data_IF_537970386844
#
_entry.id   IF_537970386844
#
_cell.length_a   1.000
_cell.length_b   1.000
_cell.length_c   1.000
_cell.angle_alpha   90.00
_cell.angle_beta   90.00
_cell.angle_gamma   90.00
#
_symmetry.space_group_name_H-M   'P 1'
#
loop_
_entity.id
_entity.type
_entity.pdbx_description
1 polymer ?
#
# COMPACT_ATOMS: atom_id res chain seq x y z
N UNK A 1 24.49 9.96 46.10
CA UNK A 1 22.65 9.07 45.96
C UNK A 1 22.68 8.43 44.28
N UNK A 2 21.97 6.79 44.26
CA UNK A 2 21.41 6.49 42.78
C UNK A 2 20.43 5.97 43.18
N UNK A 3 19.38 6.94 42.48
CA UNK A 3 17.95 6.08 42.45
C UNK A 3 17.58 5.35 41.50
N UNK A 4 17.34 4.38 41.39
CA UNK A 4 16.90 3.37 40.17
C UNK A 4 15.46 3.68 39.97
N UNK A 5 15.32 3.83 38.53
CA UNK A 5 13.85 4.27 37.99
C UNK A 5 13.14 3.24 37.45
N UNK A 6 12.24 2.62 37.46
CA UNK A 6 11.31 1.62 36.88
C UNK A 6 11.40 1.91 35.37
N UNK A 7 11.31 1.11 34.21
CA UNK A 7 10.80 1.31 32.90
C UNK A 7 9.41 1.96 33.02
N UNK A 8 9.19 2.93 32.22
CA UNK A 8 7.43 3.34 32.41
C UNK A 8 7.08 2.37 31.46
N UNK A 9 7.77 1.58 30.62
CA UNK A 9 6.82 0.83 29.64
C UNK A 9 6.58 -0.82 29.88
N UNK A 10 7.19 -1.06 31.20
CA UNK A 10 6.61 -2.04 31.53
C UNK A 10 5.75 -1.94 32.91
N UNK A 11 4.52 -2.88 32.63
CA UNK A 11 3.52 -2.83 33.86
C UNK A 11 4.29 -3.36 34.76
N UNK A 12 3.94 -2.81 35.67
CA UNK A 12 4.25 -2.63 37.69
C UNK A 12 3.60 -3.75 38.23
N UNK A 13 2.21 -3.99 37.67
CA UNK A 13 1.13 -4.42 38.53
C UNK A 13 0.97 -5.54 37.71
N UNK A 14 0.58 -6.72 38.80
CA UNK A 14 -0.10 -8.30 37.92
C UNK A 14 -1.37 -8.26 38.77
N UNK A 15 -2.40 -8.38 38.18
CA UNK A 15 -3.65 -8.94 38.63
C UNK A 15 -4.09 -10.86 38.41
N UNK A 16 -4.54 -11.66 39.00
CA UNK A 16 -4.54 -12.85 39.11
C UNK A 16 -5.94 -12.67 39.75
N UNK A 17 -7.15 -13.63 38.90
CA UNK A 17 -8.31 -13.90 38.90
C UNK A 17 -8.59 -15.33 39.58
N UNK A 18 -8.83 -16.04 40.88
CA UNK A 18 -8.87 -17.17 41.57
C UNK A 18 -10.90 -17.35 41.54
N UNK A 19 -11.06 -18.46 40.51
CA UNK A 19 -12.60 -18.99 40.48
C UNK A 19 -13.08 -19.52 41.26
N UNK A 20 -14.20 -19.78 42.37
CA UNK A 20 -14.69 -20.58 43.08
C UNK A 20 -15.55 -21.73 41.91
N UNK A 21 -14.83 -22.94 41.64
CA UNK A 21 -15.76 -23.76 40.84
C UNK A 21 -16.80 -23.94 41.74
N UNK A 22 -18.02 -23.52 41.19
CA UNK A 22 -19.49 -23.92 41.78
C UNK A 22 -20.38 -24.40 40.82
N UNK A 23 -21.60 -25.48 41.52
CA UNK A 23 -22.44 -25.53 40.95
C UNK A 23 -22.36 -26.95 39.30
N UNK A 24 -20.88 -27.43 39.81
CA UNK A 24 -21.09 -28.86 39.24
C UNK A 24 -21.45 -29.84 39.98
N UNK A 25 -21.36 -30.73 38.90
CA UNK A 25 -22.19 -31.79 39.69
C UNK A 25 -21.19 -32.80 40.10
N UNK A 26 -19.87 -32.32 39.89
CA UNK A 26 -18.77 -33.79 40.67
C UNK A 26 -17.67 -32.07 41.37
N UNK A 27 -16.66 -32.80 41.50
CA UNK A 27 -15.44 -31.96 41.91
C UNK A 27 -14.89 -30.83 41.14
N UNK A 28 -14.87 -31.31 39.82
CA UNK A 28 -14.47 -30.09 38.62
C UNK A 28 -15.61 -30.12 37.78
N UNK A 29 -16.26 -29.18 36.86
CA UNK A 29 -16.80 -28.48 36.29
C UNK A 29 -16.31 -29.31 34.68
N UNK A 30 -17.08 -30.17 33.94
CA UNK A 30 -17.12 -30.66 32.26
C UNK A 30 -18.13 -29.62 31.51
N UNK A 31 -17.17 -28.39 31.13
CA UNK A 31 -17.60 -27.33 30.20
C UNK A 31 -18.14 -28.27 28.58
N UNK A 32 -18.62 -27.76 27.78
CA UNK A 32 -18.90 -28.00 26.46
C UNK A 32 -19.21 -26.84 25.70
N UNK A 33 -17.99 -26.52 25.64
CA UNK A 33 -17.50 -25.10 24.31
C UNK A 33 -17.60 -25.21 22.85
N UNK A 34 -18.70 -24.40 22.45
CA UNK A 34 -18.70 -25.21 20.67
C UNK A 34 -18.65 -23.66 20.19
N UNK A 35 -17.75 -23.24 19.15
CA UNK A 35 -17.36 -22.07 18.30
C UNK A 35 -17.74 -21.82 16.76
N UNK A 36 -18.06 -20.82 16.70
CA UNK A 36 -19.33 -20.77 15.09
C UNK A 36 -19.07 -19.48 14.79
N UNK A 37 -18.13 -18.89 13.83
CA UNK A 37 -17.76 -17.96 13.02
C UNK A 37 -18.80 -17.60 11.98
N UNK A 38 -19.31 -16.11 12.13
CA UNK A 38 -19.90 -15.80 10.61
C UNK A 38 -19.34 -14.60 10.42
N UNK A 39 -19.04 -14.09 8.56
CA UNK A 39 -18.97 -12.78 8.52
C UNK A 39 -20.21 -12.05 8.58
N UNK A 40 -20.20 -11.01 8.78
CA UNK A 40 -21.82 -9.68 9.16
C UNK A 40 -21.23 -9.25 7.68
N UNK A 41 -20.50 -8.61 7.00
CA UNK A 41 -20.42 -7.56 5.82
C UNK A 41 -19.87 -7.94 4.67
N UNK A 42 -18.96 -9.28 4.97
CA UNK A 42 -18.53 -9.94 3.94
C UNK A 42 -18.52 -11.23 3.73
N UNK A 43 -18.76 -11.02 1.78
CA UNK A 43 -18.83 -12.12 1.26
C UNK A 43 -18.09 -12.55 0.50
N UNK A 44 -17.60 -14.18 0.33
CA UNK A 44 -16.24 -14.47 -0.36
C UNK A 44 -16.62 -14.85 -1.83
N UNK A 45 -15.89 -14.56 -2.46
CA UNK A 45 -14.65 -13.71 -2.51
C UNK A 45 -15.11 -13.37 -2.25
N UNK A 46 -13.75 -11.68 -1.42
CA UNK A 46 -13.80 -10.82 -1.26
C UNK A 46 -13.19 -9.38 -2.15
N UNK A 47 -13.69 -8.71 -2.75
CA UNK A 47 -12.47 -7.53 -3.55
C UNK A 47 -12.38 -6.75 -2.99
N UNK A 48 -10.81 -6.75 -3.48
CA UNK A 48 -9.81 -6.25 -2.99
C UNK A 48 -10.22 -4.52 -2.76
N UNK A 49 -10.36 -3.76 -1.24
CA UNK A 49 -10.56 -2.24 -1.94
C UNK A 49 -12.17 -2.28 -2.10
N UNK A 50 -13.05 -2.62 -1.74
CA UNK A 50 -14.36 -2.75 -1.39
C UNK A 50 -14.65 -1.94 -0.89
N UNK A 51 -14.29 -2.33 0.47
CA UNK A 51 -14.57 -1.70 1.70
C UNK A 51 -13.34 -1.93 2.97
N UNK A 52 -13.55 -0.84 3.65
CA UNK A 52 -12.39 -0.83 4.29
C UNK A 52 -12.45 -1.03 5.79
N UNK A 53 -13.17 -1.34 5.90
CA UNK A 53 -14.04 -2.70 7.63
C UNK A 53 -14.46 -3.67 7.00
N UNK A 54 -13.85 -4.96 7.90
CA UNK A 54 -15.02 -5.90 7.97
C UNK A 54 -15.43 -6.16 9.20
N UNK A 55 -16.72 -7.27 9.79
CA UNK A 55 -16.89 -7.44 10.78
C UNK A 55 -17.41 -8.79 10.69
N UNK A 56 -16.38 -9.71 11.47
CA UNK A 56 -16.46 -11.55 11.91
C UNK A 56 -16.85 -11.57 13.46
N UNK A 57 -18.21 -12.19 12.72
CA UNK A 57 -18.94 -12.61 14.47
C UNK A 57 -18.82 -13.92 14.66
N UNK A 58 -18.02 -14.00 16.08
CA UNK A 58 -18.32 -15.48 16.98
C UNK A 58 -19.36 -15.98 18.28
N UNK A 59 -19.86 -16.33 17.66
CA UNK A 59 -20.89 -17.08 18.25
C UNK A 59 -20.45 -18.69 19.43
N UNK A 60 -20.28 -18.33 20.58
CA UNK A 60 -19.78 -18.73 21.54
C UNK A 60 -20.78 -19.59 22.37
N UNK A 61 -21.16 -21.01 22.37
CA UNK A 61 -22.34 -21.50 23.43
C UNK A 61 -21.75 -22.74 24.05
N UNK A 62 -21.86 -23.03 24.97
CA UNK A 62 -21.76 -23.99 26.23
C UNK A 62 -22.88 -24.82 26.47
N UNK A 63 -22.82 -25.95 26.10
CA UNK A 63 -23.73 -27.30 25.92
C UNK A 63 -23.31 -27.97 27.57
N UNK A 64 -22.77 -27.74 28.17
CA UNK A 64 -22.14 -28.74 28.97
C UNK A 64 -22.25 -28.05 30.49
N UNK A 65 -21.48 -28.16 31.58
CA UNK A 65 -21.49 -27.55 33.14
C UNK A 65 -21.12 -26.32 32.95
N UNK A 66 -21.26 -25.43 34.15
CA UNK A 66 -20.55 -24.07 33.73
C UNK A 66 -18.70 -23.77 33.47
N UNK A 67 -18.71 -23.00 32.52
CA UNK A 67 -17.36 -22.65 32.11
C UNK A 67 -17.01 -21.63 32.40
N UNK A 68 -15.95 -22.14 33.60
CA UNK A 68 -14.65 -20.80 34.13
C UNK A 68 -14.12 -19.55 33.53
N UNK A 69 -14.12 -18.46 33.69
CA UNK A 69 -13.40 -18.05 32.92
C UNK A 69 -12.90 -17.84 31.12
N UNK A 70 -14.30 -18.19 30.61
CA UNK A 70 -14.07 -18.22 29.11
C UNK A 70 -13.69 -17.19 28.05
N UNK A 71 -12.71 -17.97 27.60
CA UNK A 71 -11.51 -17.35 26.70
C UNK A 71 -11.77 -17.06 25.25
N UNK A 72 -11.83 -15.92 24.34
CA UNK A 72 -11.56 -16.45 22.93
C UNK A 72 -10.31 -15.86 22.33
N UNK A 73 -9.23 -16.70 22.03
CA UNK A 73 -8.13 -16.43 21.58
C UNK A 73 -8.24 -16.58 20.14
N UNK A 74 -7.67 -15.29 18.75
CA UNK A 74 -7.80 -15.66 17.73
C UNK A 74 -6.93 -14.65 17.04
N UNK A 75 -6.25 -15.41 16.21
CA UNK A 75 -4.86 -15.20 15.48
C UNK A 75 -5.25 -14.82 13.82
N UNK A 76 -4.89 -13.28 13.92
CA UNK A 76 -4.98 -12.42 12.33
C UNK A 76 -3.51 -12.42 11.69
N UNK A 77 -3.52 -12.84 10.69
CA UNK A 77 -2.54 -12.51 10.31
C UNK A 77 -1.75 -11.91 9.98
N UNK A 78 -0.62 -11.08 9.70
CA UNK A 78 0.13 -10.23 9.53
C UNK A 78 -0.63 -8.78 8.38
N UNK A 79 -1.45 -9.14 7.51
CA UNK A 79 -1.94 -8.58 6.39
C UNK A 79 -3.12 -8.05 7.01
N UNK A 80 -3.80 -8.04 8.05
CA UNK A 80 -4.77 -7.86 8.85
C UNK A 80 -4.83 -7.18 10.01
N UNK A 81 -5.48 -6.41 10.11
CA UNK A 81 -5.47 -5.51 11.48
C UNK A 81 -6.32 -5.06 12.34
N UNK A 82 -6.82 -5.12 13.59
CA UNK A 82 -8.34 -4.46 14.28
C UNK A 82 -8.41 -3.27 13.56
N UNK A 83 -9.68 -2.29 13.01
CA UNK A 83 -9.96 -1.33 13.05
C UNK A 83 -9.99 -0.90 14.33
N UNK A 84 -10.61 -1.41 15.44
CA UNK A 84 -10.82 -1.24 17.22
C UNK A 84 -10.68 -2.34 17.97
N UNK A 85 -9.85 -2.20 18.77
CA UNK A 85 -9.55 -3.65 20.06
C UNK A 85 -10.81 -3.13 20.75
N UNK A 86 -11.63 -4.39 20.99
CA UNK A 86 -12.31 -4.58 22.34
C UNK A 86 -12.04 -4.09 23.63
N UNK A 87 -12.90 -3.58 24.06
CA UNK A 87 -11.88 -2.71 25.87
C UNK A 87 -11.97 -4.61 26.92
N UNK A 88 -12.04 -5.66 26.16
CA UNK A 88 -12.27 -7.02 27.13
C UNK A 88 -11.11 -7.88 26.25
N UNK A 89 -10.70 -7.65 25.58
CA UNK A 89 -9.42 -8.19 24.50
C UNK A 89 -8.10 -8.13 24.79
N UNK A 90 -6.96 -8.21 25.50
CA UNK A 90 -5.62 -8.04 25.35
C UNK A 90 -5.02 -8.29 24.17
N UNK A 91 -4.19 -7.11 23.27
CA UNK A 91 -3.38 -7.72 21.81
C UNK A 91 -1.55 -8.00 22.18
N UNK A 92 -1.26 -8.85 21.79
CA UNK A 92 0.33 -9.56 21.12
C UNK A 92 0.41 -10.01 20.39
N UNK A 93 1.60 -8.33 19.77
CA UNK A 93 2.21 -9.06 18.45
C UNK A 93 2.92 -10.37 18.82
N UNK A 94 2.83 -10.85 17.35
CA UNK A 94 3.38 -12.20 17.01
C UNK A 94 4.35 -12.06 15.77
N UNK A 95 5.42 -12.29 15.73
CA UNK A 95 6.23 -12.51 14.34
C UNK A 95 5.56 -12.55 13.43
N UNK A 96 4.54 -13.22 12.91
CA UNK A 96 4.23 -13.42 11.44
C UNK A 96 2.10 -13.08 11.31
N UNK A 97 1.92 -11.83 12.71
CA UNK A 97 0.77 -11.79 12.89
C UNK A 97 0.13 -11.25 13.98
N UNK A 98 -1.24 -10.95 14.28
CA UNK A 98 -1.22 -10.49 16.03
C UNK A 98 -1.83 -11.61 16.61
N UNK A 99 -1.92 -11.81 17.94
CA UNK A 99 -2.78 -12.56 18.62
C UNK A 99 -3.95 -11.48 19.68
N UNK A 100 -4.89 -12.12 19.56
CA UNK A 100 -5.99 -11.49 20.78
C UNK A 100 -6.43 -12.35 21.73
N UNK A 101 -6.53 -12.18 22.68
CA UNK A 101 -6.84 -12.94 23.79
C UNK A 101 -7.92 -12.22 24.38
N UNK A 102 -9.30 -12.43 24.11
CA UNK A 102 -10.76 -12.09 25.10
C UNK A 102 -11.27 -12.87 25.62
N UNK A 103 -11.70 -12.14 27.09
CA UNK A 103 -12.55 -12.19 28.30
C UNK A 103 -14.10 -12.65 27.67
N UNK A 104 -14.58 -13.73 27.30
CA UNK A 104 -15.91 -13.91 27.19
C UNK A 104 -16.63 -13.41 28.40
N UNK A 105 -17.89 -12.88 27.77
CA UNK A 105 -19.15 -12.83 29.10
C UNK A 105 -18.61 -11.95 30.36
N UNK A 106 -17.88 -11.06 29.84
CA UNK A 106 -17.34 -9.66 31.00
C UNK A 106 -16.58 -11.00 32.04
N UNK A 107 -16.15 -11.87 31.54
CA UNK A 107 -15.29 -12.69 32.26
C UNK A 107 -15.73 -13.55 33.34
N UNK A 108 -16.86 -13.84 33.41
CA UNK A 108 -18.59 -14.42 34.29
C UNK A 108 -17.92 -15.54 33.23
N UNK A 109 -18.47 -16.55 34.59
CA UNK A 109 -18.51 -17.89 34.15
C UNK A 109 -20.00 -18.13 32.77
N UNK A 110 -19.90 -19.07 32.21
CA UNK A 110 -20.37 -18.96 30.91
C UNK A 110 -21.56 -20.41 31.33
N UNK A 111 -22.32 -20.30 31.46
CA UNK A 111 -23.88 -21.18 32.51
C UNK A 111 -24.19 -22.00 31.11
N UNK A 112 -24.56 -23.34 31.67
CA UNK A 112 -25.27 -24.46 30.74
C UNK A 112 -26.11 -23.73 29.43
N UNK A 113 -26.25 -24.16 28.62
CA UNK A 113 -26.92 -23.21 27.49
C UNK A 113 -27.00 -21.91 26.94
N UNK A 114 -25.93 -21.47 28.09
CA UNK A 114 -25.55 -19.46 27.13
C UNK A 114 -24.77 -19.51 26.33
N UNK A 115 -25.51 -18.72 25.22
CA UNK A 115 -25.00 -18.14 23.88
C UNK A 115 -24.02 -16.74 24.29
N UNK A 116 -22.91 -16.48 24.17
CA UNK A 116 -22.26 -15.39 24.38
C UNK A 116 -21.94 -15.06 22.89
N UNK A 117 -22.10 -13.83 22.16
CA UNK A 117 -21.63 -12.95 21.40
C UNK A 117 -20.67 -12.44 20.89
N UNK A 118 -19.46 -12.41 20.41
CA UNK A 118 -18.24 -11.07 20.05
C UNK A 118 -17.81 -10.71 18.69
N UNK A 119 -17.92 -9.71 17.97
CA UNK A 119 -17.65 -8.98 16.90
C UNK A 119 -16.42 -8.30 17.16
N UNK A 120 -15.54 -8.67 15.99
CA UNK A 120 -14.39 -8.43 15.76
C UNK A 120 -14.38 -7.29 14.36
N UNK A 121 -13.98 -6.40 14.39
CA UNK A 121 -13.91 -5.19 13.34
C UNK A 121 -12.86 -5.18 12.84
N UNK A 122 -12.42 -5.93 11.51
CA UNK A 122 -11.03 -5.89 11.03
C UNK A 122 -11.00 -4.53 9.93
N UNK A 123 -9.50 -4.06 9.65
CA UNK A 123 -9.28 -3.23 8.77
C UNK A 123 -8.59 -3.72 7.51
N UNK A 124 -9.28 -3.52 7.00
CA UNK A 124 -9.06 -4.51 5.48
C UNK A 124 -8.26 -3.77 4.17
N UNK A 125 -7.90 -2.30 4.98
CA UNK A 125 -7.44 -1.54 3.75
C UNK A 125 -5.69 -2.12 2.94
N UNK A 126 -5.04 -3.31 3.58
CA UNK A 126 -3.85 -3.68 3.25
C UNK A 126 -3.84 -4.95 2.85
N UNK A 127 -4.93 -5.28 2.66
CA UNK A 127 -4.87 -6.48 1.91
C UNK A 127 -4.44 -6.84 0.67
N UNK A 128 -3.65 -7.92 0.45
CA UNK A 128 -2.87 -8.22 -0.79
C UNK A 128 -2.75 -9.99 -0.76
N UNK A 129 -2.82 -10.44 -2.04
CA UNK A 129 -2.42 -11.55 -2.04
C UNK A 129 -4.04 -12.40 -2.42
N UNK A 130 -4.08 -13.77 -2.45
CA UNK A 130 -5.14 -14.96 -2.71
C UNK A 130 -6.26 -14.80 -2.03
N UNK A 131 -5.72 -15.30 -0.66
CA UNK A 131 -6.85 -15.36 0.23
C UNK A 131 -5.95 -14.90 1.93
N UNK A 132 -7.02 -14.67 2.89
CA UNK A 132 -6.48 -14.92 3.88
C UNK A 132 -7.24 -15.97 4.83
N UNK A 133 -6.43 -16.30 6.22
CA UNK A 133 -7.30 -17.19 7.25
C UNK A 133 -7.11 -16.41 8.18
N UNK A 134 -7.90 -16.78 9.16
CA UNK A 134 -8.19 -16.26 10.55
C UNK A 134 -8.68 -17.39 11.88
N UNK A 135 -7.81 -17.72 12.47
CA UNK A 135 -7.52 -18.89 13.08
C UNK A 135 -8.05 -18.60 14.75
N UNK A 136 -9.02 -18.74 14.96
CA UNK A 136 -9.88 -18.96 16.62
C UNK A 136 -10.12 -20.25 17.52
N UNK A 137 -10.02 -19.88 18.62
CA UNK A 137 -9.71 -21.09 19.45
C UNK A 137 -10.58 -20.39 20.66
N UNK A 138 -11.61 -20.95 21.56
CA UNK A 138 -12.22 -20.78 22.74
C UNK A 138 -11.75 -21.98 23.53
N UNK A 139 -11.43 -21.47 25.14
CA UNK A 139 -11.31 -21.90 26.11
C UNK A 139 -11.77 -21.71 27.27
N UNK A 140 -11.57 -22.27 28.33
CA UNK A 140 -11.99 -22.02 29.68
C UNK A 140 -10.97 -22.82 30.83
N UNK A 141 -11.05 -22.12 32.27
CA UNK A 141 -10.42 -23.47 33.10
C UNK A 141 -11.44 -24.42 33.49
N UNK A 142 -12.41 -24.41 33.14
CA UNK A 142 -13.21 -26.12 33.55
C UNK A 142 -12.43 -27.02 32.64
N UNK A 143 -13.00 -29.09 33.05
CA UNK A 143 -12.24 -29.45 32.07
C UNK A 143 -13.61 -29.39 30.72
N UNK A 144 -13.16 -29.93 29.80
CA UNK A 144 -13.90 -29.72 28.53
C UNK A 144 -13.96 -30.94 27.67
N UNK A 145 -14.72 -31.48 27.58
CA UNK A 145 -14.88 -33.17 26.73
C UNK A 145 -14.71 -33.14 25.26
N UNK A 146 -14.75 -31.93 24.68
CA UNK A 146 -14.50 -32.23 23.40
C UNK A 146 -13.78 -31.06 23.18
N UNK A 147 -12.29 -30.89 23.02
CA UNK A 147 -11.70 -30.01 22.36
C UNK A 147 -11.39 -29.69 20.58
N UNK A 148 -12.19 -30.11 20.06
CA UNK A 148 -12.00 -30.32 18.07
C UNK A 148 -13.16 -29.29 17.82
N UNK A 149 -14.22 -28.88 18.62
CA UNK A 149 -15.29 -28.18 18.49
C UNK A 149 -15.01 -26.55 18.67
N UNK A 150 -13.94 -26.30 19.78
CA UNK A 150 -13.31 -25.40 20.54
C UNK A 150 -12.50 -24.71 19.17
N UNK A 151 -12.21 -24.94 18.08
CA UNK A 151 -11.34 -24.09 17.15
C UNK A 151 -11.96 -24.19 15.88
N UNK A 152 -11.67 -23.09 14.78
CA UNK A 152 -12.28 -23.15 13.69
C UNK A 152 -11.33 -21.82 12.97
N UNK A 153 -10.85 -22.33 11.48
CA UNK A 153 -10.31 -21.74 10.71
C UNK A 153 -11.03 -20.79 9.56
N UNK A 154 -11.50 -19.58 9.54
CA UNK A 154 -12.11 -18.81 9.07
C UNK A 154 -11.28 -18.44 7.50
N UNK A 155 -11.38 -18.44 6.10
CA UNK A 155 -10.33 -18.34 5.18
C UNK A 155 -11.48 -17.78 4.29
N UNK A 156 -10.77 -16.65 3.79
CA UNK A 156 -11.87 -15.74 2.93
C UNK A 156 -11.15 -15.75 1.39
N UNK A 157 -11.09 -15.81 0.02
CA UNK A 157 -10.80 -15.73 -0.60
C UNK A 157 -11.20 -14.25 -1.23
N UNK A 158 -9.51 -13.96 -1.69
CA UNK A 158 -9.51 -12.48 -2.46
C UNK A 158 -9.44 -12.20 -3.88
N UNK A 159 -10.02 -11.46 -4.37
CA UNK A 159 -10.25 -11.01 -6.02
C UNK A 159 -9.53 -9.61 -6.22
N UNK A 160 -9.14 -9.40 -6.75
CA UNK A 160 -8.32 -7.79 -7.30
C UNK A 160 -9.48 -7.67 -8.67
N UNK A 161 -10.43 -6.67 -8.60
CA UNK A 161 -11.33 -5.90 -9.48
C UNK A 161 -10.75 -4.29 -9.75
N UNK A 162 -10.10 -4.11 -10.67
CA UNK A 162 -9.71 -2.83 -11.06
C UNK A 162 -10.87 -2.30 -12.29
N UNK A 163 -10.88 -1.25 -12.65
CA UNK A 163 -11.87 -0.75 -13.84
C UNK A 163 -11.02 0.54 -14.16
N UNK A 164 -11.10 0.42 -15.62
CA UNK A 164 -9.56 1.30 -16.19
C UNK A 164 -10.82 1.99 -17.18
N UNK A 165 -10.65 3.57 -17.21
CA UNK A 165 -11.20 4.59 -18.06
C UNK A 165 -10.03 4.88 -18.73
N UNK A 166 -9.67 5.36 -20.13
CA UNK A 166 -9.36 6.28 -21.16
C UNK A 166 -9.58 7.18 -21.36
N UNK A 167 -9.62 8.64 -21.38
CA UNK A 167 -10.25 9.60 -21.77
C UNK A 167 -9.26 10.55 -22.46
N UNK A 168 -9.52 10.57 -23.55
CA UNK A 168 -8.95 11.51 -24.59
C UNK A 168 -9.67 13.00 -25.09
N UNK A 169 -9.03 14.12 -24.99
CA UNK A 169 -9.27 15.05 -25.75
C UNK A 169 -7.95 15.99 -26.65
N UNK A 170 -9.04 16.25 -27.79
CA UNK A 170 -7.84 17.14 -28.98
C UNK A 170 -8.17 18.52 -28.64
N UNK A 171 -6.86 19.40 -28.60
CA UNK A 171 -7.20 20.88 -28.85
C UNK A 171 -7.87 20.87 -30.42
N UNK A 172 -7.59 20.30 -31.26
CA UNK A 172 -8.16 20.70 -32.59
C UNK A 172 -9.18 19.63 -33.24
N UNK A 173 -10.54 19.41 -32.84
CA UNK A 173 -11.29 18.12 -33.53
C UNK A 173 -11.52 18.03 -34.72
N UNK A 174 -11.47 19.40 -35.96
CA UNK A 174 -11.30 18.85 -37.04
C UNK A 174 -10.06 19.94 -37.66
N UNK A 175 -9.99 19.52 -39.25
CA UNK A 175 -9.08 20.77 -39.67
C UNK A 175 -9.65 20.49 -41.34
N UNK A 176 -10.03 21.68 -41.95
CA UNK A 176 -10.47 22.28 -43.13
C UNK A 176 -9.19 22.27 -43.77
N UNK A 177 -9.20 21.19 -44.79
CA UNK A 177 -8.29 21.23 -46.34
C UNK A 177 -7.71 22.48 -46.81
N UNK A 178 -8.89 22.96 -47.22
CA UNK A 178 -9.06 24.14 -48.08
C UNK A 178 -9.02 25.06 -48.15
N UNK A 179 -8.86 25.50 -46.44
CA UNK A 179 -8.54 26.91 -45.68
C UNK A 179 -7.24 26.64 -44.75
N UNK A 180 -6.74 25.66 -44.58
CA UNK A 180 -5.52 25.40 -44.14
C UNK A 180 -4.23 25.42 -44.60
N UNK A 181 -3.07 26.14 -44.49
CA UNK A 181 -1.81 26.45 -45.26
C UNK A 181 -1.12 26.23 -43.98
N UNK A 182 0.09 25.28 -44.77
CA UNK A 182 0.93 24.85 -43.51
C UNK A 182 0.60 24.21 -42.32
N UNK A 183 1.75 23.68 -41.18
CA UNK A 183 1.72 22.94 -40.19
C UNK A 183 0.47 23.45 -39.28
N UNK A 184 0.06 22.59 -38.51
CA UNK A 184 -0.60 22.57 -37.15
C UNK A 184 0.04 21.93 -36.22
N UNK A 185 -0.30 23.01 -35.41
CA UNK A 185 0.24 22.26 -33.58
C UNK A 185 -1.25 21.53 -33.15
N UNK A 186 -1.01 20.14 -33.24
CA UNK A 186 -1.88 19.40 -32.17
C UNK A 186 -1.90 18.95 -30.79
N UNK A 187 -2.45 19.32 -29.63
CA UNK A 187 -2.30 18.84 -28.55
C UNK A 187 -3.28 17.78 -27.76
N UNK A 188 -2.98 16.27 -27.29
CA UNK A 188 -3.93 15.78 -27.07
C UNK A 188 -3.76 15.62 -25.50
N UNK A 189 -4.62 16.04 -24.99
CA UNK A 189 -4.80 15.59 -23.02
C UNK A 189 -5.47 14.15 -23.20
N UNK A 190 -4.21 12.92 -22.29
CA UNK A 190 -4.95 11.81 -22.12
C UNK A 190 -4.70 11.63 -20.58
N UNK A 191 -6.13 11.16 -20.27
CA UNK A 191 -6.60 10.66 -19.03
C UNK A 191 -6.41 9.14 -18.69
N UNK A 192 -5.94 8.36 -17.95
CA UNK A 192 -5.96 7.44 -17.02
C UNK A 192 -6.37 7.04 -16.08
N UNK A 193 -7.63 6.40 -15.68
CA UNK A 193 -8.43 6.58 -14.54
C UNK A 193 -8.49 5.30 -14.13
N UNK A 194 -8.29 4.35 -12.72
CA UNK A 194 -8.89 3.55 -12.19
C UNK A 194 -10.10 3.86 -11.38
N UNK A 195 -11.36 3.64 -11.83
CA UNK A 195 -12.32 3.87 -11.25
C UNK A 195 -13.18 2.46 -10.12
N UNK A 196 -12.14 1.50 -10.24
CA UNK A 196 -11.88 0.23 -9.66
C UNK A 196 -11.95 0.42 -8.25
N UNK A 197 -12.54 -0.61 -6.92
CA UNK A 197 -11.88 -0.68 -5.74
C UNK A 197 -10.46 -0.83 -5.71
N UNK A 198 -9.58 -1.69 -6.58
CA UNK A 198 -8.90 -2.20 -6.04
C UNK A 198 -7.68 -1.60 -7.22
N UNK A 199 -6.81 -1.09 -6.18
CA UNK A 199 -5.06 -0.63 -6.95
C UNK A 199 -4.38 -1.78 -7.94
N UNK A 200 -3.72 -0.54 -8.50
CA UNK A 200 -2.87 -1.37 -9.57
C UNK A 200 -1.34 -1.11 -9.29
N UNK A 201 -0.57 -2.10 -9.11
CA UNK A 201 0.67 -2.05 -8.74
C UNK A 201 1.60 -1.41 -10.38
N UNK A 202 1.28 -1.97 -11.22
CA UNK A 202 1.92 -1.89 -12.50
C UNK A 202 0.90 -1.52 -13.65
N UNK A 203 0.96 -0.35 -14.50
CA UNK A 203 0.36 -0.30 -15.64
C UNK A 203 1.25 0.15 -16.41
N UNK A 204 1.02 -0.46 -17.52
CA UNK A 204 1.84 0.08 -19.00
C UNK A 204 0.65 0.65 -19.53
N UNK A 205 0.82 2.37 -20.43
CA UNK A 205 0.05 2.79 -21.59
C UNK A 205 0.74 3.05 -22.56
N UNK A 206 0.33 2.31 -23.81
CA UNK A 206 0.73 2.65 -25.24
C UNK A 206 -0.27 3.49 -25.74
N UNK A 207 0.31 4.48 -26.39
CA UNK A 207 -0.25 5.05 -27.48
C UNK A 207 0.82 5.04 -28.67
N UNK A 208 -0.39 4.50 -29.73
CA UNK A 208 0.54 4.54 -31.44
C UNK A 208 0.01 6.52 -31.92
N UNK A 209 0.70 6.90 -32.53
CA UNK A 209 1.43 8.01 -32.96
C UNK A 209 1.29 7.94 -34.58
N UNK A 210 0.89 8.48 -35.40
CA UNK A 210 0.91 8.26 -36.91
C UNK A 210 1.62 9.04 -37.27
N UNK A 211 3.02 8.44 -38.32
CA UNK A 211 3.94 9.67 -38.31
C UNK A 211 3.88 9.87 -40.35
N UNK A 212 3.64 8.34 -40.78
CA UNK A 212 3.40 8.28 -42.24
C UNK A 212 1.89 7.98 -42.38
N UNK A 213 1.67 8.53 -44.01
CA UNK A 213 0.56 8.44 -44.32
C UNK A 213 0.96 7.52 -45.64
N UNK A 214 0.06 6.19 -45.96
CA UNK A 214 0.50 5.69 -47.28
C UNK A 214 -0.69 5.88 -48.35
N UNK A 215 -0.31 6.52 -49.43
CA UNK A 215 -1.86 7.04 -50.16
C UNK A 215 -1.95 5.57 -50.96
N UNK A 216 -3.27 4.86 -50.99
CA UNK A 216 -3.96 3.97 -51.46
C UNK A 216 -3.81 3.89 -52.82
N UNK A 217 -3.32 2.92 -53.42
CA UNK A 217 -2.58 3.04 -55.06
C UNK A 217 -1.78 3.41 -55.64
N UNK A 218 -0.55 4.17 -54.66
CA UNK A 218 0.63 4.76 -55.59
C UNK A 218 1.81 4.37 -53.98
N UNK A 219 2.59 4.34 -54.79
CA UNK A 219 3.73 4.26 -54.34
C UNK A 219 4.28 5.32 -53.15
N UNK A 220 3.48 6.44 -53.12
CA UNK A 220 3.65 7.98 -52.09
C UNK A 220 3.50 8.01 -50.93
N UNK A 221 4.76 8.28 -50.43
CA UNK A 221 4.04 7.89 -48.48
C UNK A 221 4.56 9.80 -48.19
N UNK A 222 3.78 10.22 -47.50
CA UNK A 222 3.47 11.11 -46.73
C UNK A 222 3.24 11.44 -45.70
N UNK A 223 4.76 12.20 -45.32
CA UNK A 223 5.02 12.22 -43.66
C UNK A 223 4.06 13.30 -42.99
N UNK A 224 3.56 13.26 -42.04
CA UNK A 224 2.14 13.65 -41.80
C UNK A 224 2.64 14.41 -40.15
N UNK A 225 2.95 13.59 -39.30
CA UNK A 225 3.91 13.99 -37.86
C UNK A 225 5.00 13.93 -37.86
N UNK A 226 6.52 14.99 -37.85
CA UNK A 226 7.47 14.84 -37.53
C UNK A 226 8.06 14.33 -35.95
N UNK A 227 8.60 13.13 -35.81
CA UNK A 227 9.01 12.76 -34.49
C UNK A 227 9.77 13.88 -33.80
N UNK A 228 10.87 14.08 -34.49
CA UNK A 228 11.54 15.14 -33.55
C UNK A 228 10.37 16.29 -32.69
N UNK A 229 9.23 16.91 -33.58
CA UNK A 229 8.45 17.57 -33.34
C UNK A 229 6.97 17.23 -32.19
N UNK A 230 7.37 15.77 -31.73
CA UNK A 230 6.53 15.06 -30.99
C UNK A 230 7.33 15.41 -29.30
N UNK A 231 6.54 16.56 -29.20
CA UNK A 231 6.85 16.73 -26.75
C UNK A 231 5.25 15.87 -26.40
N UNK A 232 6.01 15.10 -25.33
CA UNK A 232 5.27 14.25 -24.34
C UNK A 232 5.55 14.68 -22.90
N UNK A 233 4.08 14.70 -22.18
CA UNK A 233 4.50 15.05 -21.09
C UNK A 233 3.74 14.18 -20.19
N UNK A 234 3.86 13.44 -19.05
CA UNK A 234 2.37 12.67 -18.18
C UNK A 234 3.09 12.72 -16.89
N UNK A 235 2.33 12.77 -15.77
CA UNK A 235 2.60 12.78 -14.46
C UNK A 235 1.47 11.87 -13.85
N UNK A 236 2.10 10.93 -12.79
CA UNK A 236 1.52 10.18 -11.25
C UNK A 236 2.25 10.67 -10.54
N UNK A 237 0.48 11.13 -9.31
CA UNK A 237 1.11 11.17 -7.74
C UNK A 237 2.71 12.15 -8.07
N UNK A 238 2.44 13.50 -8.66
CA UNK A 238 3.00 14.34 -8.51
C UNK A 238 4.89 13.74 -9.45
N UNK A 239 4.73 12.49 -9.79
CA UNK A 239 6.10 12.37 -10.40
C UNK A 239 5.86 12.15 -12.07
N UNK A 240 7.22 12.71 -12.84
CA UNK A 240 7.63 12.72 -14.21
C UNK A 240 7.11 10.88 -14.29
N UNK A 241 6.50 10.59 -15.63
CA UNK A 241 6.32 9.13 -15.89
C UNK A 241 7.51 9.12 -17.23
N UNK A 242 8.53 8.05 -17.03
CA UNK A 242 9.02 7.84 -18.11
C UNK A 242 8.34 7.44 -19.11
N UNK A 243 9.32 7.36 -20.47
CA UNK A 243 8.86 7.16 -21.74
C UNK A 243 9.83 6.72 -22.80
N UNK A 244 9.06 5.47 -23.10
CA UNK A 244 10.66 4.78 -24.46
C UNK A 244 9.06 5.07 -25.83
N UNK A 245 9.92 5.67 -26.94
CA UNK A 245 9.37 5.18 -28.32
C UNK A 245 9.68 4.42 -28.90
N UNK A 246 9.00 3.56 -29.73
CA UNK A 246 9.92 2.73 -30.81
C UNK A 246 8.61 2.32 -31.47
N UNK A 247 9.80 1.87 -32.81
CA UNK A 247 8.68 1.52 -34.16
C UNK A 247 9.23 0.19 -34.54
N UNK A 248 8.81 -0.39 -34.90
CA UNK A 248 8.67 -1.99 -35.38
C UNK A 248 9.77 -2.63 -34.48
N UNK A 249 9.60 -2.41 -32.82
CA UNK A 249 10.41 -2.57 -31.80
C UNK A 249 11.76 -2.19 -31.92
N UNK A 250 12.27 -1.55 -32.71
CA UNK A 250 13.49 -0.46 -32.19
C UNK A 250 13.40 0.61 -31.33
N UNK A 251 14.31 0.95 -30.20
CA UNK A 251 13.81 2.43 -29.72
C UNK A 251 14.22 3.39 -29.97
N UNK A 252 13.45 4.48 -30.81
CA UNK A 252 13.60 6.05 -31.27
C UNK A 252 14.03 6.86 -30.12
N UNK A 253 15.06 7.72 -30.46
CA UNK A 253 15.87 8.45 -29.72
C UNK A 253 15.70 9.78 -29.87
N UNK A 254 14.85 10.63 -29.57
CA UNK A 254 14.77 12.29 -30.29
C UNK A 254 15.77 12.80 -30.36
N UNK A 255 16.39 13.36 -31.34
CA UNK A 255 17.69 14.29 -31.76
C UNK A 255 18.63 13.45 -31.33
N UNK A 256 19.06 12.47 -32.13
CA UNK A 256 20.16 11.66 -31.71
C UNK A 256 21.54 12.95 -32.07
N UNK A 257 22.54 12.71 -30.98
CA UNK A 257 23.77 13.88 -31.02
C UNK A 257 24.64 12.85 -31.51
N UNK A 258 25.21 12.61 -32.84
CA UNK A 258 25.92 12.00 -33.73
C UNK A 258 27.03 12.56 -33.27
N UNK A 259 27.75 11.72 -32.37
CA UNK A 259 29.11 11.40 -32.35
C UNK A 259 30.04 11.43 -33.40
N UNK A 260 30.83 12.25 -34.29
CA UNK A 260 31.46 12.20 -35.00
C UNK A 260 32.46 11.63 -34.28
N UNK A 261 32.69 9.86 -34.71
CA UNK A 261 34.01 9.29 -34.52
C UNK A 261 35.20 9.81 -35.27
N UNK A 262 35.49 11.17 -35.62
CA UNK A 262 36.67 11.93 -36.06
C UNK A 262 37.45 12.26 -34.37
N UNK A 263 38.83 11.50 -34.65
CA UNK A 263 39.90 11.95 -33.50
C UNK A 263 40.30 13.15 -33.49
N UNK A 264 39.84 14.01 -32.48
CA UNK A 264 40.39 15.57 -32.26
C UNK A 264 42.16 15.30 -33.16
N UNK A 265 42.83 15.90 -34.14
CA UNK A 265 43.86 16.09 -34.71
C UNK A 265 44.89 16.88 -34.07
N UNK A 266 45.66 15.80 -33.37
CA UNK A 266 46.62 16.87 -32.67
C UNK A 266 47.72 17.53 -33.27
N UNK A 267 47.36 18.77 -33.36
CA UNK A 267 48.58 19.70 -33.02
C UNK A 267 48.48 20.57 -32.48
N UNK A 268 49.70 21.63 -31.52
CA UNK A 268 49.64 22.66 -30.75
C UNK A 268 49.19 22.64 -29.20
N UNK A 269 50.13 21.11 -28.92
CA UNK A 269 50.14 22.04 -27.16
C UNK A 269 51.81 21.51 -26.91
N UNK A 270 52.54 22.93 -27.75
CA UNK A 270 53.76 23.23 -27.34
C UNK A 270 53.91 24.38 -28.12
N UNK A 271 52.99 25.74 -26.58
CA UNK A 271 54.11 27.11 -27.12
C UNK A 271 53.25 27.85 -25.71
N UNK A 272 53.02 27.39 -24.75
CA UNK A 272 52.97 28.90 -23.88
C UNK A 272 54.01 28.41 -22.53
N UNK A 273 55.08 28.96 -22.26
CA UNK A 273 55.94 29.05 -20.60
C UNK A 273 55.36 29.13 -19.63
N UNK A 274 55.92 28.00 -18.73
CA UNK A 274 55.49 28.55 -17.23
C UNK A 274 56.47 29.50 -16.78
N UNK A 275 55.64 31.10 -16.37
CA UNK A 275 56.58 31.77 -15.31
C UNK A 275 55.78 32.15 -14.10
N UNK A 276 56.91 31.79 -13.09
CA UNK A 276 56.52 31.65 -11.87
C UNK A 276 57.49 32.81 -10.99
N UNK A 277 56.07 33.97 -10.87
CA UNK A 277 57.27 35.37 -10.08
C UNK A 277 56.33 35.92 -9.16
N UNK A 278 56.78 35.49 -8.24
CA UNK A 278 56.22 35.84 -6.62
C UNK A 278 56.17 38.03 -6.26
N UNK A 279 54.96 37.79 -5.48
CA UNK A 279 55.12 38.92 -4.18
C UNK A 279 56.04 40.14 -4.35
N UNK A 280 54.93 41.42 -5.13
CA UNK A 280 55.64 42.43 -3.91
C UNK A 280 55.16 43.96 -4.43
N UNK A 281 54.31 44.55 -3.91
CA UNK A 281 54.02 46.01 -4.91
C UNK A 281 53.21 46.55 -3.48
N UNK A 282 53.22 46.99 -1.89
CA UNK A 282 52.90 48.05 -1.33
C UNK A 282 53.61 49.59 -2.11
N UNK A 283 53.12 50.46 -2.47
CA UNK A 283 52.33 51.44 -1.50
C UNK A 283 52.09 52.67 -1.99
N UNK A 284 50.74 53.24 -1.76
CA UNK A 284 50.39 54.72 -1.74
C UNK A 284 49.28 55.21 -0.75
N UNK A 285 49.51 55.30 0.56
CA UNK A 285 49.69 56.74 0.93
C UNK A 285 48.06 57.45 1.15
N UNK A 286 47.77 57.61 2.53
CA UNK A 286 46.78 58.83 2.97
C UNK A 286 47.85 60.05 3.18
N UNK A 287 47.15 61.01 3.24
CA UNK A 287 47.20 62.41 4.43
C UNK A 287 45.66 62.40 4.71
N UNK A 288 46.03 62.94 6.07
CA UNK A 288 44.95 63.49 7.00
C UNK A 288 44.01 64.89 6.56
N UNK A 289 42.64 65.44 7.07
CA UNK A 289 42.75 66.33 7.38
C UNK A 289 41.32 66.43 7.32
N UNK A 290 40.16 67.28 8.18
CA UNK A 290 39.99 67.72 9.40
C UNK A 290 38.51 67.90 9.92
N UNK A 291 38.49 67.69 10.97
CA UNK A 291 37.15 67.79 11.53
C UNK A 291 36.26 69.41 11.06
N UNK A 292 34.89 69.66 11.37
CA UNK A 292 34.38 70.72 11.93
C UNK A 292 33.25 71.10 11.34
N UNK A 293 32.28 70.87 12.06
CA UNK A 293 30.97 71.56 12.39
C UNK A 293 29.68 71.01 10.98
#
# INVERSE_FOLDING_TARGET
EHCVMTDPAVPSTVTEKISFKTGCAGETCIAELNLKAAWVDLSSPYIIGSTRTASLQYDVINTGENAFLPQLNVTLPSLITLAKLPSHCKLTNLNDGLNLLCDLNNGLALKTYALTKMVLVLDMSRLEGKSFSINAEVFSTSEETNKEDNALETTVELQEFSEIEVVGKSSVSEVNLQRQSGKINVTYQIQVMNNGPSSLRDLTFALKVPLVYHKPSSADVLKIVSFNDIHINGYYNYKNLDFTWTQNNVILIPNPVEYSTQPPEVDNLYKASMDFGLLSGQSHSDPSSDDSA
#
